data_IF_881435830728
#
_entry.id   IF_881435830728
#
_cell.length_a   1.000
_cell.length_b   1.000
_cell.length_c   1.000
_cell.angle_alpha   90.00
_cell.angle_beta   90.00
_cell.angle_gamma   90.00
#
_symmetry.space_group_name_H-M   'P 1'
#
loop_
_entity.id
_entity.type
_entity.pdbx_description
1 polymer ?
#
# COMPACT_ATOMS: atom_id res chain seq x y z
N UNK A 1 -5.59 7.74 0.23
CA UNK A 1 -5.80 7.63 -1.06
C UNK A 1 -5.17 7.99 -2.20
N UNK A 2 -4.75 7.47 -3.30
CA UNK A 2 -4.16 8.53 -4.35
C UNK A 2 -4.67 7.70 -5.96
N UNK A 3 -4.43 8.20 -6.53
CA UNK A 3 -4.63 8.04 -8.30
C UNK A 3 -3.06 7.31 -9.04
N UNK A 4 -3.43 6.51 -9.49
CA UNK A 4 -2.45 6.43 -10.59
C UNK A 4 -2.31 6.88 -11.49
N UNK A 5 -1.60 7.91 -11.97
CA UNK A 5 -1.31 9.31 -12.75
C UNK A 5 -1.28 8.68 -14.07
N UNK A 6 -0.89 7.27 -14.47
CA UNK A 6 -1.00 6.76 -15.64
C UNK A 6 -2.03 6.23 -16.23
N UNK A 7 -2.71 5.07 -15.34
CA UNK A 7 -3.56 4.26 -15.37
C UNK A 7 -5.64 5.05 -15.14
N UNK A 8 -5.21 6.16 -14.30
CA UNK A 8 -6.50 6.52 -13.65
C UNK A 8 -6.89 5.67 -12.62
N UNK A 9 -6.53 4.93 -12.03
CA UNK A 9 -6.79 3.68 -11.31
C UNK A 9 -6.35 3.97 -9.76
N UNK A 10 -7.52 4.28 -9.05
CA UNK A 10 -8.02 4.62 -7.39
C UNK A 10 -7.46 3.81 -6.19
N UNK A 11 -6.73 4.07 -5.70
CA UNK A 11 -5.79 3.06 -4.66
C UNK A 11 -6.22 3.72 -3.42
N UNK A 12 -6.44 2.66 -2.47
CA UNK A 12 -7.26 3.04 -1.28
C UNK A 12 -6.72 2.17 -0.43
N UNK A 13 -5.66 2.75 0.60
CA UNK A 13 -5.01 2.07 1.76
C UNK A 13 -6.00 2.37 3.02
N UNK A 14 -7.17 1.42 3.46
CA UNK A 14 -8.14 1.49 4.51
C UNK A 14 -7.39 0.87 5.24
N UNK A 15 -7.43 1.56 6.70
CA UNK A 15 -7.11 1.29 8.10
C UNK A 15 -8.47 0.03 8.87
N UNK A 16 -8.07 -0.98 9.07
CA UNK A 16 -8.80 -2.24 9.65
C UNK A 16 -9.04 -1.37 11.43
N UNK A 17 -10.12 -2.10 11.61
CA UNK A 17 -10.55 -1.88 13.39
C UNK A 17 -9.86 -2.09 14.20
N UNK A 18 -9.27 -3.31 14.03
CA UNK A 18 -8.24 -4.36 15.12
C UNK A 18 -7.76 -5.30 14.41
N UNK A 19 -7.55 -6.13 13.66
CA UNK A 19 -6.96 -6.99 12.95
C UNK A 19 -6.19 -7.65 11.77
N UNK A 20 -6.86 -5.88 11.20
CA UNK A 20 -6.48 -6.55 9.33
C UNK A 20 -6.67 -5.36 8.74
N UNK A 21 -5.11 -4.87 7.95
CA UNK A 21 -5.40 -3.77 6.84
C UNK A 21 -5.59 -4.08 5.92
N UNK A 22 -5.64 -2.98 5.19
CA UNK A 22 -5.86 -3.56 3.52
C UNK A 22 -5.74 -2.66 2.50
N UNK A 23 -5.91 -2.94 1.60
CA UNK A 23 -5.31 -2.34 -0.07
C UNK A 23 -6.45 -2.49 -1.06
N UNK A 24 -7.06 -1.31 -1.46
CA UNK A 24 -8.20 -1.57 -2.31
C UNK A 24 -8.06 -1.06 -3.75
N UNK A 25 -8.80 -1.26 -4.84
CA UNK A 25 -8.35 -0.95 -5.70
C UNK A 25 -9.60 -0.28 -6.66
N UNK A 26 -9.57 1.09 -7.40
CA UNK A 26 -11.41 1.02 -8.25
C UNK A 26 -10.50 1.15 -9.46
N UNK A 27 -10.26 0.49 -10.76
CA UNK A 27 -9.96 0.76 -11.75
C UNK A 27 -10.72 1.94 -12.51
N UNK A 28 -9.56 2.83 -13.28
CA UNK A 28 -10.42 4.02 -14.08
C UNK A 28 -11.92 3.70 -14.46
N UNK A 29 -11.88 2.70 -14.93
CA UNK A 29 -13.33 2.35 -15.98
C UNK A 29 -13.87 1.22 -15.83
N UNK A 30 -14.05 1.61 -14.02
CA UNK A 30 -14.89 0.29 -12.82
C UNK A 30 -15.53 1.41 -12.29
N UNK A 31 -16.76 0.40 -11.87
CA UNK A 31 -18.09 0.82 -11.25
C UNK A 31 -17.58 1.86 -10.20
N UNK A 32 -18.07 2.84 -9.65
CA UNK A 32 -17.87 3.86 -8.67
C UNK A 32 -18.77 3.34 -7.58
N UNK A 33 -19.98 2.51 -8.17
CA UNK A 33 -20.41 2.42 -6.13
C UNK A 33 -20.26 0.89 -6.04
N UNK A 34 -19.20 1.18 -5.29
CA UNK A 34 -18.50 -0.29 -4.67
C UNK A 34 -18.77 -0.14 -3.09
N UNK A 35 -18.92 -1.21 -2.58
CA UNK A 35 -18.95 -1.71 -0.94
C UNK A 35 -17.98 -2.19 -0.64
N UNK A 36 -16.71 -1.72 -0.04
CA UNK A 36 -15.63 -2.92 0.39
C UNK A 36 -15.94 -3.44 2.08
N UNK A 37 -16.72 -3.80 2.67
CA UNK A 37 -17.69 -4.68 3.11
C UNK A 37 -17.46 -4.05 5.09
N UNK A 38 -16.98 -3.26 4.78
CA UNK A 38 -17.08 -2.71 6.64
C UNK A 38 -18.44 -2.31 6.74
N UNK A 39 -19.32 -2.79 8.14
CA UNK A 39 -18.21 -3.36 9.30
C UNK A 39 -18.43 -4.63 9.08
N UNK A 40 -19.43 -5.57 8.03
CA UNK A 40 -19.38 -7.38 7.60
C UNK A 40 -17.92 -7.28 7.21
N UNK A 41 -17.25 -7.09 6.95
CA UNK A 41 -15.44 -7.74 6.42
C UNK A 41 -14.42 -6.72 6.94
N UNK A 42 -13.62 -6.98 7.99
CA UNK A 42 -12.44 -6.15 7.81
C UNK A 42 -10.73 -7.33 6.86
N UNK A 43 -11.03 -6.26 6.17
CA UNK A 43 -10.02 -7.00 5.05
C UNK A 43 -10.63 -8.10 4.43
N UNK A 44 -10.43 -9.27 3.87
CA UNK A 44 -11.35 -10.24 3.58
C UNK A 44 -11.85 -11.45 4.77
N UNK A 45 -11.88 -11.09 6.24
CA UNK A 45 -12.36 -11.65 6.86
C UNK A 45 -13.70 -11.24 7.91
N UNK A 46 -14.92 -12.72 8.06
CA UNK A 46 -15.93 -11.70 8.78
C UNK A 46 -15.31 -11.09 9.95
N UNK A 47 -15.88 -9.82 10.32
CA UNK A 47 -16.17 -8.82 11.36
C UNK A 47 -17.44 -9.61 12.30
N UNK A 48 -18.57 -8.48 12.05
CA UNK A 48 -19.83 -8.36 11.90
C UNK A 48 -20.66 -8.66 11.27
N UNK A 49 -20.89 -9.96 10.76
CA UNK A 49 -21.77 -10.28 9.68
C UNK A 49 -23.88 -9.49 10.02
N UNK A 50 -24.27 -9.48 11.39
CA UNK A 50 -25.62 -9.00 12.05
C UNK A 50 -25.90 -7.96 10.82
N UNK A 51 -27.21 -8.62 10.11
CA UNK A 51 -27.54 -7.83 9.22
C UNK A 51 -26.88 -7.20 8.11
N UNK A 52 -25.67 -8.19 7.72
CA UNK A 52 -25.13 -7.82 6.43
C UNK A 52 -25.70 -8.66 5.53
N UNK A 53 -25.58 -8.60 3.83
CA UNK A 53 -25.72 -9.21 2.74
C UNK A 53 -24.63 -10.42 2.43
N UNK A 54 -25.00 -11.42 1.39
CA UNK A 54 -24.03 -12.31 1.09
C UNK A 54 -22.78 -11.76 0.82
N UNK A 55 -21.98 -12.54 0.43
CA UNK A 55 -20.54 -12.00 0.77
C UNK A 55 -20.28 -10.99 -0.97
N UNK A 56 -20.98 -11.65 -1.84
CA UNK A 56 -21.29 -11.30 -3.45
C UNK A 56 -21.43 -10.10 -3.20
N UNK A 57 -22.05 -9.00 -2.39
CA UNK A 57 -22.18 -7.95 -2.47
C UNK A 57 -21.78 -7.39 -2.20
N UNK A 58 -19.91 -7.68 -2.17
CA UNK A 58 -19.01 -6.95 -1.38
C UNK A 58 -17.91 -6.85 -2.31
N UNK A 59 -16.92 -6.29 -2.68
CA UNK A 59 -15.96 -6.32 -3.15
C UNK A 59 -14.62 -6.14 -2.11
N UNK A 60 -13.54 -7.15 -2.39
CA UNK A 60 -12.43 -7.73 -1.45
C UNK A 60 -11.46 -6.74 -1.73
N UNK A 61 -10.43 -6.79 -0.45
CA UNK A 61 -9.14 -5.63 -1.42
C UNK A 61 -8.13 -6.50 -2.14
N UNK A 62 -7.20 -6.44 -3.12
CA UNK A 62 -6.39 -6.78 -3.76
C UNK A 62 -4.71 -7.35 -2.75
N UNK A 63 -5.26 -7.24 -1.62
CA UNK A 63 -3.74 -7.17 -0.80
C UNK A 63 -4.49 -6.72 0.68
N UNK A 64 -4.49 -7.91 2.04
CA UNK A 64 -4.74 -7.53 3.43
C UNK A 64 -3.40 -7.70 3.99
N UNK A 65 -3.36 -7.33 5.35
CA UNK A 65 -2.30 -7.77 6.26
C UNK A 65 -2.61 -7.77 7.43
N UNK A 66 -1.91 -8.89 8.41
CA UNK A 66 -2.90 -8.18 9.58
C UNK A 66 -1.67 -7.51 10.66
N UNK A 67 -2.25 -7.52 11.58
CA UNK A 67 -1.15 -7.03 13.11
C UNK A 67 -0.72 -7.68 13.47
N UNK A 68 -0.05 -9.25 13.15
CA UNK A 68 0.89 -9.54 13.71
C UNK A 68 2.61 -9.07 13.57
N UNK A 69 3.47 -9.09 14.32
CA UNK A 69 4.93 -8.97 14.15
C UNK A 69 4.62 -7.54 14.64
N UNK A 70 4.05 -6.99 15.33
CA UNK A 70 3.54 -5.45 15.88
C UNK A 70 3.15 -4.20 14.89
N UNK A 71 2.69 -4.43 13.76
CA UNK A 71 1.79 -4.05 12.56
C UNK A 71 0.64 -3.16 13.48
N UNK A 72 0.29 -2.45 12.94
CA UNK A 72 -1.33 -1.76 13.18
C UNK A 72 -2.12 -1.07 12.33
N UNK A 73 -1.00 -0.17 10.92
CA UNK A 73 -1.53 0.68 10.18
C UNK A 73 -1.14 1.11 9.12
N UNK A 74 -2.13 0.96 8.35
CA UNK A 74 -1.07 1.32 6.80
C UNK A 74 -1.07 2.58 6.67
N UNK A 75 -0.52 2.84 6.24
CA UNK A 75 0.20 4.15 5.40
C UNK A 75 0.11 4.06 3.97
N UNK A 76 -1.26 4.78 3.03
CA UNK A 76 -1.34 4.54 1.83
C UNK A 76 -0.49 5.35 1.23
N UNK A 77 0.41 4.59 -0.23
CA UNK A 77 0.95 5.34 -1.46
C UNK A 77 0.42 5.53 -2.08
N UNK A 78 1.44 5.54 -3.31
CA UNK A 78 1.24 5.91 -4.53
C UNK A 78 1.72 4.49 -5.45
N UNK A 79 1.26 4.66 -6.53
CA UNK A 79 2.10 3.91 -8.14
C UNK A 79 3.26 4.47 -8.24
N UNK A 80 4.52 3.96 -8.38
CA UNK A 80 5.41 5.01 -9.12
C UNK A 80 5.38 5.08 -10.17
N UNK A 81 5.54 6.26 -10.56
CA UNK A 81 5.54 6.50 -12.01
C UNK A 81 6.50 7.58 -12.39
N UNK A 82 7.67 7.51 -12.05
CA UNK A 82 8.81 8.51 -11.73
C UNK A 82 10.07 8.04 -12.88
N UNK A 83 10.65 8.64 -13.49
CA UNK A 83 11.63 8.27 -15.06
C UNK A 83 12.73 7.76 -14.40
N UNK A 84 13.20 8.70 -12.50
CA UNK A 84 14.64 8.57 -12.13
C UNK A 84 15.01 6.50 -12.18
N UNK A 85 13.86 5.69 -11.59
CA UNK A 85 13.78 4.10 -11.19
C UNK A 85 12.80 3.74 -12.35
N UNK A 86 13.46 3.48 -13.75
CA UNK A 86 12.96 2.70 -14.02
C UNK A 86 12.04 1.17 -13.69
N UNK A 87 12.40 0.57 -12.97
CA UNK A 87 12.97 -0.42 -12.37
C UNK A 87 11.70 -0.97 -11.09
N UNK A 88 11.08 0.63 -10.52
CA UNK A 88 9.76 0.69 -9.78
C UNK A 88 8.78 0.85 -10.83
N UNK A 89 8.48 1.22 -11.86
CA UNK A 89 7.74 1.32 -12.67
C UNK A 89 6.27 0.49 -12.16
N UNK A 90 5.36 1.67 -12.06
CA UNK A 90 4.30 0.64 -11.94
C UNK A 90 3.76 -0.18 -10.83
N UNK A 91 4.79 -0.04 -9.76
CA UNK A 91 4.65 -0.43 -8.52
C UNK A 91 4.28 -0.02 -7.33
N UNK A 92 2.94 -0.15 -6.69
CA UNK A 92 2.33 0.85 -5.72
C UNK A 92 3.12 0.13 -4.20
N UNK A 93 3.62 1.34 -3.74
CA UNK A 93 4.18 1.31 -2.46
C UNK A 93 3.54 1.77 -1.28
N UNK A 94 3.49 1.18 0.03
CA UNK A 94 2.86 1.34 1.22
C UNK A 94 3.57 1.03 2.36
N UNK A 95 3.34 1.42 3.45
CA UNK A 95 3.95 1.04 4.47
C UNK A 95 3.28 0.81 5.64
N UNK A 96 4.00 0.54 6.70
CA UNK A 96 2.88 -0.06 8.39
C UNK A 96 3.75 1.60 9.18
N UNK A 97 2.95 1.98 10.18
CA UNK A 97 2.87 2.91 10.85
C UNK A 97 3.86 2.32 12.09
N UNK A 98 3.09 1.46 12.50
CA UNK A 98 3.92 0.96 13.76
C UNK A 98 5.13 0.30 13.44
N UNK A 99 5.51 -0.42 12.74
CA UNK A 99 6.73 -1.29 12.31
C UNK A 99 7.72 -0.41 11.15
N UNK A 100 7.46 0.56 10.83
CA UNK A 100 8.15 1.22 9.72
C UNK A 100 8.40 0.01 8.27
N UNK A 101 7.61 -0.77 8.17
CA UNK A 101 7.96 -1.85 7.06
C UNK A 101 7.45 -1.12 5.83
N UNK A 102 8.27 -1.02 4.83
CA UNK A 102 7.60 -0.77 3.29
C UNK A 102 7.26 -1.90 2.36
N UNK A 103 6.69 -1.96 2.00
CA UNK A 103 6.01 -3.25 0.61
C UNK A 103 6.25 -2.68 -0.55
N UNK A 104 5.97 -3.00 -1.81
CA UNK A 104 5.41 -2.83 -2.81
C UNK A 104 4.61 -3.90 -3.52
N UNK A 105 3.64 -3.52 -4.18
CA UNK A 105 2.30 -4.55 -5.05
C UNK A 105 2.62 -4.20 -6.40
N UNK A 106 2.83 -5.39 -7.08
CA UNK A 106 3.37 -5.24 -8.18
C UNK A 106 2.23 -6.33 -9.44
N UNK A 107 2.36 -6.11 -10.40
CA UNK A 107 1.93 -7.19 -11.34
C UNK A 107 0.40 -7.00 -11.93
N UNK A 108 -0.62 -8.09 -11.19
CA UNK A 108 -1.84 -7.88 -11.96
C UNK A 108 -2.94 -7.71 -10.77
N UNK A 109 -3.50 -6.44 -10.64
CA UNK A 109 -4.65 -6.31 -9.61
C UNK A 109 -5.21 -7.23 -8.57
N UNK A 110 -5.92 -8.50 -9.69
CA UNK A 110 -6.11 -9.70 -8.62
C UNK A 110 -5.52 -10.34 -8.07
N UNK A 111 -4.36 -10.37 -8.25
CA UNK A 111 -3.11 -11.16 -7.39
C UNK A 111 -1.90 -10.43 -7.59
N UNK A 112 -1.61 -9.67 -7.04
CA UNK A 112 -0.17 -8.38 -6.68
C UNK A 112 1.01 -9.56 -6.17
N UNK A 113 1.96 -9.51 -6.86
CA UNK A 113 3.22 -9.93 -6.11
C UNK A 113 3.43 -9.01 -5.19
N UNK A 114 3.53 -8.98 -3.67
CA UNK A 114 3.68 -8.22 -2.78
C UNK A 114 5.29 -8.70 -2.33
N UNK A 115 5.87 -7.38 -2.08
CA UNK A 115 7.46 -7.42 -1.60
C UNK A 115 7.62 -6.78 -0.33
N UNK A 116 8.11 -7.38 0.62
CA UNK A 116 8.65 -6.81 1.79
C UNK A 116 10.11 -5.79 1.00
N UNK A 117 9.87 -4.50 0.46
CA UNK A 117 11.06 -3.68 0.28
C UNK A 117 11.98 -2.96 1.04
N UNK A 118 11.62 -2.76 2.27
CA UNK A 118 12.54 -2.46 3.76
C UNK A 118 11.78 -2.91 4.77
N UNK A 119 12.80 -3.63 5.61
CA UNK A 119 12.45 -4.33 7.13
C UNK A 119 12.40 -2.74 8.38
N UNK A 120 11.45 -3.21 9.10
CA UNK A 120 11.70 -2.18 10.38
C UNK A 120 13.12 -2.09 10.56
N UNK A 121 14.16 -2.93 11.07
CA UNK A 121 15.06 -2.73 11.61
C UNK A 121 16.32 -1.87 10.18
N UNK A 122 16.00 -1.80 8.52
CA UNK A 122 17.12 -1.47 8.41
C UNK A 122 16.09 0.02 7.63
N UNK A 123 14.86 0.12 8.16
CA UNK A 123 13.94 1.72 7.72
C UNK A 123 14.88 3.06 8.67
N UNK A 124 15.06 3.99 7.86
CA UNK A 124 15.36 5.54 8.39
C UNK A 124 14.32 5.96 8.91
N UNK A 125 13.20 5.62 8.21
CA UNK A 125 11.79 6.18 8.66
C UNK A 125 11.27 5.73 9.65
N UNK A 126 10.80 6.71 10.60
CA UNK A 126 9.91 6.20 12.11
C UNK A 126 8.66 6.77 12.00
N UNK A 127 7.39 5.87 11.74
CA UNK A 127 6.01 6.12 11.59
C UNK A 127 6.30 6.60 10.53
N UNK A 128 5.78 6.36 9.21
CA UNK A 128 5.56 7.03 8.02
C UNK A 128 3.82 7.37 8.11
N UNK A 129 3.79 8.60 7.83
CA UNK A 129 2.35 9.61 8.59
C UNK A 129 1.87 9.27 6.94
N UNK A 130 2.65 9.57 5.27
CA UNK A 130 2.22 9.87 4.44
C UNK A 130 3.24 9.65 3.17
N UNK A 131 2.58 9.26 2.24
CA UNK A 131 3.24 9.68 0.91
C UNK A 131 2.63 10.73 0.44
N UNK A 132 3.31 11.01 -0.67
CA UNK A 132 3.53 12.04 -1.97
C UNK A 132 3.99 12.16 -2.96
N UNK A 133 3.83 12.57 -4.32
CA UNK A 133 4.08 12.35 -5.44
C UNK A 133 4.54 13.43 -5.71
N UNK A 134 6.15 13.91 -6.50
CA UNK A 134 6.07 14.57 -7.45
C UNK A 134 5.77 14.90 -8.33
N UNK A 135 5.39 16.27 -9.10
CA UNK A 135 5.11 16.60 -10.59
C UNK A 135 5.45 15.40 -11.70
N UNK A 136 6.56 15.09 -11.06
CA UNK A 136 7.32 14.00 -12.06
C UNK A 136 7.21 12.48 -12.16
N UNK A 137 6.56 12.66 -10.84
CA UNK A 137 5.92 10.76 -10.48
C UNK A 137 6.92 10.06 -9.58
N UNK A 138 8.35 10.83 -8.73
CA UNK A 138 8.98 10.66 -7.78
C UNK A 138 8.51 10.51 -6.06
N UNK A 139 8.73 9.62 -5.85
CA UNK A 139 7.87 9.55 -4.35
C UNK A 139 8.46 10.25 -3.21
N UNK A 140 7.70 10.66 -2.44
CA UNK A 140 8.69 10.64 -1.30
C UNK A 140 7.37 10.24 -0.76
N UNK A 141 8.22 10.32 1.10
CA UNK A 141 7.25 9.85 2.71
C UNK A 141 8.16 10.93 3.35
N UNK A 142 6.50 11.59 4.41
CA UNK A 142 6.83 12.19 5.50
C UNK A 142 6.50 10.98 6.99
N UNK A 143 7.74 11.46 7.59
CA UNK A 143 7.58 10.47 9.08
C UNK A 143 6.99 11.38 10.25
N UNK A 144 6.72 10.68 11.17
CA UNK A 144 6.03 11.18 12.55
C UNK A 144 7.23 12.52 13.24
N UNK A 145 8.53 12.23 12.73
CA UNK A 145 9.39 12.97 13.35
C UNK A 145 9.58 14.73 12.67
N UNK A 146 8.66 14.58 11.66
CA UNK A 146 8.70 15.88 10.42
C UNK A 146 9.58 15.29 9.71
N UNK A 147 10.37 14.69 9.68
CA UNK A 147 11.25 14.47 8.36
C UNK A 147 10.22 13.81 6.87
N UNK A 148 11.30 14.43 5.69
CA UNK A 148 10.65 14.12 4.20
C UNK A 148 11.80 12.99 3.63
N UNK A 149 11.67 12.11 3.58
CA UNK A 149 12.34 11.16 3.01
C UNK A 149 12.19 10.69 0.90
N UNK A 150 13.02 10.70 0.38
CA UNK A 150 12.40 10.38 -0.76
C UNK A 150 12.49 9.01 -1.13
N UNK A 151 11.85 8.08 -1.65
CA UNK A 151 11.83 6.73 -2.22
C UNK A 151 12.96 6.69 -3.23
N UNK A 152 13.81 5.73 -2.80
CA UNK A 152 14.82 5.74 -4.33
C UNK A 152 15.09 4.15 -4.79
N UNK A 153 14.80 3.83 -6.29
CA UNK A 153 15.29 2.63 -6.49
C UNK A 153 16.78 2.43 -6.29
N UNK A 154 17.05 0.64 -6.42
CA UNK A 154 18.66 0.39 -5.90
C UNK A 154 18.87 -0.25 -6.82
N UNK A 155 20.08 -0.45 -7.36
CA UNK A 155 20.68 -0.89 -8.59
C UNK A 155 20.56 -2.86 -8.24
N UNK A 156 20.29 -3.72 -8.43
CA UNK A 156 20.11 -5.24 -8.21
C UNK A 156 21.52 -5.34 -8.52
N UNK A 157 21.94 -5.71 -7.42
CA UNK A 157 23.16 -6.75 -6.81
C UNK A 157 22.42 -8.24 -7.12
N UNK A 158 22.54 -8.81 -7.59
CA UNK A 158 22.01 -10.49 -7.97
C UNK A 158 21.63 -10.93 -6.71
N UNK A 159 21.23 -10.63 -5.86
CA UNK A 159 20.69 -11.31 -4.78
C UNK A 159 19.04 -10.93 -4.53
N UNK A 160 18.78 -12.06 -4.65
CA UNK A 160 16.83 -12.25 -3.91
C UNK A 160 16.26 -11.53 -3.13
N UNK A 161 16.95 -10.28 -2.77
CA UNK A 161 16.07 -9.52 -2.07
C UNK A 161 16.10 -7.80 -2.07
N UNK A 162 14.69 -7.03 -2.81
CA UNK A 162 14.97 -5.70 -3.49
C UNK A 162 15.19 -4.71 -1.81
N UNK A 163 16.00 -3.56 -2.00
CA UNK A 163 16.68 -2.90 -1.29
C UNK A 163 15.78 -1.52 -1.59
N UNK A 164 14.91 -1.25 -0.99
CA UNK A 164 14.67 0.73 -1.23
C UNK A 164 15.23 1.24 -0.40
N UNK A 165 16.15 2.23 -0.42
CA UNK A 165 16.92 3.29 0.32
C UNK A 165 16.14 4.45 0.09
N UNK A 166 15.92 5.08 1.83
CA UNK A 166 14.58 5.87 2.08
C UNK A 166 15.88 6.84 2.26
N UNK A 167 16.24 7.93 1.38
CA UNK A 167 17.26 9.20 2.25
C UNK A 167 16.42 10.31 2.35
#
# INVERSE_FOLDING_TARGET
>A
ISFDRDTGDLWIADVGQGDWEEINVVPANGSTNRNYGWRCYEGDVPFNLSGCGPAGNYVFPVHTYDHGSGRCSVTGGFVYRGPQYPELEGNYFLADFCTNEFWSLSGSLSNPTVQLVMSNAASPVTNPTTFGESNLGELVVADFNGQVWRLRGFVPVAITTATVTVT
#
